data_IF_523375705770
#
_entry.id   IF_523375705770
#
_cell.length_a   1.000
_cell.length_b   1.000
_cell.length_c   1.000
_cell.angle_alpha   90.00
_cell.angle_beta   90.00
_cell.angle_gamma   90.00
#
_symmetry.space_group_name_H-M   'P 1'
#
loop_
_entity.id
_entity.type
_entity.pdbx_description
1 polymer ?
#
# COMPACT_ATOMS: atom_id res chain seq x y z
N UNK A 1 -3.41 -34.69 -3.26
CA UNK A 1 -3.97 -33.73 -3.62
C UNK A 1 -4.42 -32.42 -2.43
N UNK A 2 -5.42 -33.02 -1.78
CA UNK A 2 -5.70 -31.83 -0.77
C UNK A 2 -4.76 -31.57 0.19
N UNK A 3 -3.86 -32.62 0.57
CA UNK A 3 -3.03 -32.17 1.49
C UNK A 3 -1.90 -30.75 1.22
N UNK A 4 -1.55 -30.95 0.12
CA UNK A 4 -0.87 -30.06 -0.66
C UNK A 4 -1.52 -28.59 -0.82
N UNK A 5 -3.04 -28.56 -1.20
CA UNK A 5 -3.80 -27.71 -1.41
C UNK A 5 -3.98 -26.85 -0.35
N UNK A 6 -4.13 -27.65 1.16
CA UNK A 6 -4.27 -27.10 2.47
C UNK A 6 -2.72 -26.23 3.00
N UNK A 7 -1.91 -26.67 2.49
CA UNK A 7 -0.60 -26.11 3.07
C UNK A 7 -0.34 -24.90 1.70
N UNK A 8 -0.80 -24.98 0.73
CA UNK A 8 -0.43 -23.78 -0.32
C UNK A 8 -1.42 -22.81 0.38
N UNK A 9 -2.73 -22.45 0.42
CA UNK A 9 -3.78 -21.78 1.38
C UNK A 9 -3.23 -21.65 2.22
N UNK A 10 -2.71 -21.99 3.88
CA UNK A 10 -1.65 -21.14 4.60
C UNK A 10 -0.47 -20.60 4.04
N UNK A 11 0.34 -21.08 3.01
CA UNK A 11 1.55 -20.04 3.01
C UNK A 11 1.06 -18.81 2.11
N UNK A 12 -0.20 -18.95 1.02
CA UNK A 12 -0.93 -17.97 0.27
C UNK A 12 -1.16 -17.19 1.38
N UNK A 13 -2.22 -17.34 2.39
CA UNK A 13 -2.93 -16.64 3.02
C UNK A 13 -1.78 -15.59 4.44
N UNK A 14 -0.48 -16.23 4.46
CA UNK A 14 0.19 -15.60 5.01
C UNK A 14 1.14 -14.27 4.11
N UNK A 15 1.07 -14.71 2.81
CA UNK A 15 1.60 -13.86 1.99
C UNK A 15 1.11 -12.67 1.70
N UNK A 16 -0.33 -12.90 1.70
CA UNK A 16 -1.08 -11.72 1.69
C UNK A 16 -1.31 -10.64 2.76
N UNK A 17 -1.15 -11.46 4.17
CA UNK A 17 -0.62 -10.79 5.83
C UNK A 17 0.31 -9.59 5.06
N UNK A 18 1.09 -10.26 4.43
CA UNK A 18 2.70 -10.14 4.31
C UNK A 18 2.54 -8.07 3.97
N UNK A 19 2.22 -8.85 2.44
CA UNK A 19 1.64 -8.06 1.22
C UNK A 19 0.91 -6.40 1.94
N UNK A 20 -0.36 -7.10 2.51
CA UNK A 20 -1.20 -5.77 3.02
C UNK A 20 -0.45 -5.23 4.11
N UNK A 21 0.29 -5.82 5.18
CA UNK A 21 1.20 -5.14 6.12
C UNK A 21 2.55 -5.02 5.34
N UNK A 22 2.96 -4.55 4.53
CA UNK A 22 3.93 -3.84 3.44
C UNK A 22 3.15 -2.87 2.82
N UNK A 23 2.09 -2.70 2.31
CA UNK A 23 0.95 -2.14 2.25
C UNK A 23 1.15 -0.30 2.96
N UNK A 24 0.30 -0.96 4.36
CA UNK A 24 0.06 -0.48 5.47
C UNK A 24 1.47 0.64 5.63
N UNK A 25 2.68 -0.19 5.63
CA UNK A 25 4.16 0.64 6.16
C UNK A 25 4.36 1.65 5.37
N UNK A 26 4.46 0.96 3.69
CA UNK A 26 4.02 1.58 2.63
C UNK A 26 3.71 3.25 3.00
N UNK A 27 2.36 3.24 3.15
CA UNK A 27 1.43 4.67 3.85
C UNK A 27 1.76 4.96 4.49
N UNK A 28 2.57 4.78 5.43
CA UNK A 28 2.98 5.41 6.89
C UNK A 28 4.33 6.01 6.30
N UNK A 29 5.44 5.37 5.29
CA UNK A 29 6.19 5.79 4.94
C UNK A 29 6.10 6.91 3.84
N UNK A 30 5.06 6.93 3.22
CA UNK A 30 4.54 7.84 2.50
C UNK A 30 4.03 9.29 2.95
N UNK A 31 3.50 9.12 4.67
CA UNK A 31 2.72 9.92 5.10
C UNK A 31 3.88 11.04 5.70
N UNK A 32 4.99 10.32 6.12
CA UNK A 32 6.11 10.79 6.67
C UNK A 32 7.07 11.65 6.24
N UNK A 33 7.70 11.06 4.98
CA UNK A 33 9.07 11.46 4.39
C UNK A 33 8.80 12.46 3.43
N UNK A 34 7.62 12.67 2.92
CA UNK A 34 7.45 13.38 2.01
C UNK A 34 6.76 14.61 2.82
N UNK A 35 6.26 14.84 3.93
CA UNK A 35 6.62 16.61 4.68
C UNK A 35 7.37 17.16 5.19
N UNK A 36 8.57 16.90 4.59
CA UNK A 36 9.88 17.50 4.97
C UNK A 36 9.87 19.11 4.07
N UNK A 37 8.80 19.22 3.02
CA UNK A 37 8.95 20.45 2.46
C UNK A 37 7.59 21.31 2.78
N UNK A 38 6.85 20.81 3.55
CA UNK A 38 5.45 21.87 4.07
C UNK A 38 6.29 21.95 5.28
N UNK A 39 7.51 21.78 6.36
CA UNK A 39 7.48 22.40 6.97
C UNK A 39 8.43 23.93 6.47
N UNK A 40 8.75 23.74 5.73
CA UNK A 40 9.36 25.07 4.94
C UNK A 40 8.66 26.32 4.59
N UNK A 41 7.58 25.66 4.21
CA UNK A 41 6.67 26.86 3.91
C UNK A 41 5.41 27.46 5.28
N UNK A 42 5.89 27.00 5.92
CA UNK A 42 5.44 27.16 7.36
C UNK A 42 6.40 28.68 7.68
N UNK A 43 7.46 28.18 7.44
CA UNK A 43 8.53 29.69 7.73
C UNK A 43 8.02 30.96 7.08
N UNK A 44 7.28 31.61 7.63
CA UNK A 44 6.51 33.37 7.73
C UNK A 44 7.05 33.92 6.37
N UNK A 45 5.97 34.04 5.47
CA UNK A 45 6.38 34.56 4.14
C UNK A 45 6.97 34.43 3.06
N UNK A 46 7.27 32.69 3.06
CA UNK A 46 8.65 32.00 1.85
C UNK A 46 7.33 31.58 1.16
N UNK A 47 7.28 31.58 -0.24
CA UNK A 47 6.35 30.70 -1.21
C UNK A 47 6.88 30.24 -1.85
N UNK A 48 6.83 28.32 -1.51
CA UNK A 48 7.12 27.73 -3.00
C UNK A 48 6.51 27.46 -3.99
N UNK A 49 6.61 27.90 -5.54
CA UNK A 49 5.83 27.56 -6.07
C UNK A 49 5.44 25.98 -6.64
N UNK A 50 4.22 25.12 -6.44
CA UNK A 50 4.11 23.99 -6.38
C UNK A 50 4.26 23.11 -5.32
N UNK A 51 4.40 24.24 -3.87
CA UNK A 51 4.14 23.37 -2.52
C UNK A 51 3.00 23.02 -2.27
N UNK A 52 2.04 23.56 -2.66
CA UNK A 52 0.36 23.51 -2.40
C UNK A 52 0.00 21.83 -2.90
N UNK A 53 0.66 21.41 -3.89
CA UNK A 53 0.38 19.99 -3.59
C UNK A 53 0.43 19.40 -2.16
N UNK A 54 1.38 19.43 -1.37
CA UNK A 54 1.26 18.87 -0.14
C UNK A 54 -0.06 19.15 0.93
N UNK A 55 -0.73 19.89 1.13
CA UNK A 55 -2.12 20.11 1.49
C UNK A 55 -2.89 19.27 0.59
N UNK A 56 -2.83 19.04 -0.76
CA UNK A 56 -3.59 18.01 -1.21
C UNK A 56 -3.38 16.86 -1.09
N UNK A 57 -1.70 15.97 -1.06
CA UNK A 57 -1.48 14.99 -0.24
C UNK A 57 -1.65 14.73 1.01
N UNK A 58 -2.03 15.51 1.91
CA UNK A 58 -2.87 14.97 3.23
C UNK A 58 -3.71 14.31 3.87
N UNK A 59 -5.07 14.78 3.00
CA UNK A 59 -6.38 13.87 3.08
C UNK A 59 -6.21 12.54 2.20
N UNK A 60 -5.76 12.47 1.32
CA UNK A 60 -5.02 11.11 0.58
C UNK A 60 -4.22 10.39 1.00
N UNK A 61 -3.08 10.78 1.85
CA UNK A 61 -2.65 10.00 2.94
C UNK A 61 -3.31 9.58 4.33
N UNK A 62 -3.92 10.34 4.62
CA UNK A 62 -4.95 9.86 5.48
C UNK A 62 -5.88 8.66 5.13
N UNK A 63 -6.61 8.64 3.95
CA UNK A 63 -6.99 7.97 2.97
C UNK A 63 -6.59 6.59 3.14
N UNK A 64 -5.59 6.63 2.22
CA UNK A 64 -4.71 5.60 1.63
C UNK A 64 -4.41 4.84 3.05
N UNK A 65 -3.71 5.33 3.82
CA UNK A 65 -3.32 4.76 5.42
C UNK A 65 -4.92 4.06 6.35
N UNK A 66 -6.13 4.30 6.16
CA UNK A 66 -6.87 4.46 6.63
C UNK A 66 -7.57 2.66 5.48
N UNK A 67 -7.36 2.96 4.21
CA UNK A 67 -7.87 1.83 3.58
C UNK A 67 -6.97 0.73 3.58
N UNK A 68 -5.54 1.00 3.87
CA UNK A 68 -4.62 -0.09 4.05
C UNK A 68 -4.95 -1.03 5.58
N UNK A 69 -5.18 -0.21 6.50
CA UNK A 69 -5.75 -0.87 7.53
C UNK A 69 -6.88 -1.92 7.62
N UNK A 70 -7.81 -1.40 6.18
CA UNK A 70 -8.85 -2.23 6.09
C UNK A 70 -8.32 -3.80 5.66
N UNK A 71 -7.09 -3.51 4.18
CA UNK A 71 -6.97 -4.47 3.63
C UNK A 71 -6.06 -5.40 4.59
N UNK A 72 -5.04 -4.84 5.13
CA UNK A 72 -4.93 -5.81 6.93
C UNK A 72 -5.58 -6.46 7.78
N UNK A 73 -7.00 -6.14 7.61
CA UNK A 73 -7.99 -6.60 8.63
C UNK A 73 -8.38 -7.69 7.97
N UNK A 74 -8.82 -7.13 6.58
CA UNK A 74 -9.71 -8.51 5.46
C UNK A 74 -8.42 -9.68 5.03
N UNK A 75 -7.53 -9.34 5.27
CA UNK A 75 -6.26 -10.57 5.22
C UNK A 75 -6.42 -11.28 6.71
N UNK A 76 -6.31 -10.56 7.66
CA UNK A 76 -6.23 -11.19 9.15
C UNK A 76 -7.48 -11.83 8.85
N UNK A 77 -8.33 -11.64 8.48
CA UNK A 77 -9.83 -12.50 8.74
C UNK A 77 -9.92 -13.47 7.68
N UNK A 78 -8.95 -13.56 6.21
CA UNK A 78 -9.03 -14.29 5.40
C UNK A 78 -8.32 -15.75 5.95
N UNK A 79 -6.71 -15.01 7.01
CA UNK A 79 -5.99 -16.11 7.16
C UNK A 79 -6.52 -17.14 8.63
N UNK A 80 -7.92 -16.38 9.73
CA UNK A 80 -8.59 -16.68 10.34
C UNK A 80 -9.36 -18.04 9.48
N UNK A 81 -10.30 -17.35 8.80
CA UNK A 81 -11.13 -18.12 8.01
C UNK A 81 -10.62 -19.36 7.01
N UNK A 82 -9.29 -19.44 6.53
CA UNK A 82 -8.93 -20.08 6.19
C UNK A 82 -8.09 -21.09 6.83
N UNK A 83 -7.40 -21.17 8.28
CA UNK A 83 -7.43 -22.06 8.95
C UNK A 83 -8.19 -22.81 9.54
N UNK A 84 -9.43 -22.90 9.84
CA UNK A 84 -10.48 -22.98 10.68
C UNK A 84 -11.14 -23.86 9.23
N UNK A 85 -11.35 -23.64 7.85
CA UNK A 85 -11.76 -24.73 7.07
C UNK A 85 -11.38 -25.92 7.22
N UNK A 86 -11.96 -26.92 7.39
CA UNK A 86 -11.87 -28.10 7.21
C UNK A 86 -12.34 -28.71 5.71
N UNK A 87 -12.17 -29.98 5.29
CA UNK A 87 -12.77 -30.34 3.93
C UNK A 87 -13.95 -29.87 3.57
N UNK A 88 -15.05 -29.06 3.92
CA UNK A 88 -15.87 -28.15 3.42
C UNK A 88 -16.08 -27.26 2.88
N UNK A 89 -16.91 -26.82 1.84
CA UNK A 89 -16.91 -25.49 1.49
C UNK A 89 -17.59 -24.42 2.38
N UNK A 90 -16.61 -23.88 3.07
CA UNK A 90 -17.55 -22.50 3.98
C UNK A 90 -17.37 -20.84 2.89
N UNK A 91 -18.63 -21.05 2.86
CA UNK A 91 -18.72 -19.30 1.72
C UNK A 91 -18.13 -18.27 2.71
N UNK A 92 -17.95 -18.47 3.87
CA UNK A 92 -17.00 -17.30 4.60
C UNK A 92 -15.91 -17.42 3.88
N UNK A 93 -15.14 -18.23 4.06
CA UNK A 93 -13.61 -18.78 2.98
C UNK A 93 -13.89 -17.92 1.63
N UNK A 94 -14.65 -17.85 0.87
CA UNK A 94 -14.78 -17.46 -0.66
C UNK A 94 -15.49 -15.94 -0.60
N UNK A 95 -16.16 -15.30 0.51
CA UNK A 95 -16.39 -14.22 0.52
C UNK A 95 -15.29 -13.48 0.81
N UNK A 96 -14.65 -13.60 1.71
CA UNK A 96 -12.81 -12.96 2.03
C UNK A 96 -12.01 -12.76 1.34
N UNK A 97 -11.96 -14.35 0.41
CA UNK A 97 -11.27 -14.23 -0.52
C UNK A 97 -11.86 -13.18 -1.92
N UNK A 98 -12.90 -12.92 -2.29
CA UNK A 98 -13.56 -12.15 -3.08
C UNK A 98 -13.33 -10.94 -2.77
N UNK A 99 -13.87 -10.33 -1.45
CA UNK A 99 -13.56 -9.08 -0.92
C UNK A 99 -12.45 -8.34 -0.52
N UNK A 100 -11.51 -9.62 -0.24
CA UNK A 100 -10.07 -9.02 -0.11
C UNK A 100 -9.54 -8.60 -1.71
N UNK A 101 -9.72 -9.47 -2.60
CA UNK A 101 -9.08 -9.68 -3.90
C UNK A 101 -9.78 -8.39 -4.52
N UNK A 102 -11.48 -8.00 -4.45
CA UNK A 102 -12.13 -6.33 -5.00
C UNK A 102 -10.73 -5.09 -4.40
N UNK A 103 -11.17 -5.51 -3.36
CA UNK A 103 -10.41 -4.29 -2.05
C UNK A 103 -9.13 -4.15 -2.88
N UNK A 104 -7.98 -5.17 -2.22
CA UNK A 104 -6.81 -5.32 -3.18
C UNK A 104 -6.38 -4.36 -4.62
N UNK A 105 -7.34 -4.92 -5.37
CA UNK A 105 -7.25 -4.36 -6.88
C UNK A 105 -7.51 -2.91 -7.09
N UNK A 106 -8.84 -2.64 -6.15
CA UNK A 106 -9.80 -1.72 -6.36
C UNK A 106 -8.76 -0.23 -5.74
N UNK A 107 -8.20 -1.06 -4.38
CA UNK A 107 -7.41 0.33 -3.62
C UNK A 107 -5.88 0.25 -4.60
N UNK A 108 -5.30 -1.09 -4.89
CA UNK A 108 -3.70 -0.65 -5.35
C UNK A 108 -3.91 -0.13 -6.88
N UNK A 109 -5.12 -0.33 -7.39
CA UNK A 109 -5.19 1.33 -8.56
C UNK A 109 -5.71 2.43 -7.94
N UNK A 110 -6.08 2.75 -7.47
CA UNK A 110 -6.36 4.40 -6.74
C UNK A 110 -5.14 4.63 -6.05
N UNK A 111 -4.47 3.96 -5.23
CA UNK A 111 -2.81 4.28 -4.93
C UNK A 111 -1.50 4.62 -5.80
N UNK A 112 -2.22 3.71 -6.77
CA UNK A 112 -0.79 3.77 -7.76
C UNK A 112 -1.17 5.17 -7.77
N UNK A 113 -2.65 5.57 -9.20
CA UNK A 113 -2.49 6.24 -9.94
C UNK A 113 -2.73 7.59 -9.23
N UNK A 114 -2.88 7.88 -8.32
CA UNK A 114 -2.87 9.36 -7.20
C UNK A 114 -1.35 9.48 -6.21
N UNK A 115 -0.81 8.11 -6.64
CA UNK A 115 0.70 8.47 -5.76
C UNK A 115 1.53 9.15 -7.01
N UNK A 116 1.22 8.51 -8.22
CA UNK A 116 2.06 8.77 -9.37
C UNK A 116 1.83 10.02 -10.15
N UNK A 117 0.65 10.58 -9.76
CA UNK A 117 -0.05 11.96 -10.12
C UNK A 117 0.80 12.69 -9.18
N UNK A 118 0.59 12.45 -7.78
CA UNK A 118 1.44 13.61 -6.80
C UNK A 118 2.78 13.47 -6.87
N UNK A 119 3.12 12.55 -7.29
CA UNK A 119 4.96 12.25 -8.24
C UNK A 119 4.96 13.57 -9.02
N UNK A 120 4.20 13.59 -9.95
CA UNK A 120 3.88 14.01 -11.61
C UNK A 120 4.08 15.74 -10.96
N UNK A 121 3.29 16.19 -10.11
CA UNK A 121 3.28 17.26 -9.14
C UNK A 121 4.75 17.53 -8.25
N UNK A 122 5.16 17.12 -7.69
CA UNK A 122 6.41 16.77 -6.72
C UNK A 122 7.41 17.14 -7.73
N UNK A 123 7.52 16.30 -8.75
CA UNK A 123 8.61 16.77 -9.86
C UNK A 123 8.18 18.64 -10.69
N UNK A 124 7.06 19.37 -10.23
CA UNK A 124 6.81 20.30 -11.23
C UNK A 124 7.30 21.21 -9.74
N UNK A 125 7.35 20.87 -8.58
CA UNK A 125 8.43 21.69 -7.73
C UNK A 125 9.39 22.60 -7.95
N UNK A 126 9.29 24.23 -7.79
CA UNK A 126 10.28 24.98 -8.27
C UNK A 126 11.57 25.05 -7.07
N UNK A 127 12.20 23.63 -7.17
CA UNK A 127 13.56 23.55 -5.96
C UNK A 127 14.40 24.71 -5.65
N UNK A 128 14.47 25.25 -6.94
CA UNK A 128 15.61 26.49 -7.29
C UNK A 128 15.54 27.59 -5.94
N UNK A 129 14.28 27.81 -5.97
CA UNK A 129 13.75 28.56 -4.79
C UNK A 129 13.70 28.35 -3.20
N UNK A 130 14.37 27.27 -2.95
CA UNK A 130 14.25 26.68 -1.49
C UNK A 130 16.19 26.90 -1.45
N UNK A 131 17.06 26.84 -2.73
CA UNK A 131 18.36 26.76 -2.58
C UNK A 131 18.36 28.35 -2.50
N UNK A 132 18.19 29.25 -2.87
CA UNK A 132 18.06 30.42 -2.65
C UNK A 132 17.67 31.45 -1.37
N UNK A 133 16.91 30.41 -0.96
CA UNK A 133 16.13 30.80 0.67
C UNK A 133 17.46 30.43 1.61
N UNK A 134 17.92 29.41 1.31
CA UNK A 134 19.06 28.47 2.41
C UNK A 134 19.78 29.56 2.38
N UNK A 135 20.19 30.40 1.38
CA UNK A 135 22.02 30.92 1.25
C UNK A 135 21.30 32.41 1.54
N UNK A 136 19.84 32.81 1.99
CA UNK A 136 20.05 34.30 2.21
C UNK A 136 19.06 33.96 3.84
N UNK A 137 18.80 32.94 4.74
CA UNK A 137 18.31 32.89 5.43
C UNK A 137 19.50 32.23 6.79
N UNK A 138 20.26 32.92 7.75
CA UNK A 138 21.10 32.23 8.66
C UNK A 138 21.01 30.53 9.13
N UNK A 139 21.90 29.98 9.51
CA UNK A 139 21.51 28.70 9.73
C UNK A 139 21.07 28.22 10.88
N UNK A 140 21.23 29.16 11.54
CA UNK A 140 20.96 29.40 12.95
C UNK A 140 19.41 29.82 13.00
N UNK A 141 18.51 30.31 12.93
CA UNK A 141 17.52 30.69 12.66
C UNK A 141 16.49 29.45 12.31
N UNK A 142 17.26 28.69 10.79
CA UNK A 142 16.50 27.57 10.04
C UNK A 142 16.67 26.20 11.48
N UNK A 143 17.39 26.21 12.18
CA UNK A 143 17.77 25.18 12.83
C UNK A 143 17.03 25.68 14.18
N UNK A 144 16.47 26.61 14.73
CA UNK A 144 16.24 26.98 15.53
C UNK A 144 14.24 26.77 15.46
N UNK A 145 14.00 26.74 14.11
CA UNK A 145 12.67 26.40 13.43
C UNK A 145 12.35 24.63 13.24
N UNK A 146 13.79 24.16 13.54
CA UNK A 146 14.01 22.59 13.35
C UNK A 146 14.31 21.90 11.79
N UNK A 147 14.68 23.07 11.25
CA UNK A 147 15.18 22.55 9.78
C UNK A 147 16.77 22.46 9.50
N UNK A 148 16.97 21.58 9.58
CA UNK A 148 18.32 21.52 8.87
C UNK A 148 18.84 21.54 7.72
N UNK A 149 19.44 22.67 7.62
CA UNK A 149 20.21 23.52 6.35
C UNK A 149 20.65 22.39 4.87
N UNK A 150 21.46 21.25 5.57
CA UNK A 150 22.04 20.31 4.92
C UNK A 150 21.16 19.23 4.21
N UNK A 151 19.76 19.50 5.11
CA UNK A 151 18.53 18.20 4.36
C UNK A 151 18.13 19.33 3.37
N UNK A 152 18.07 20.62 3.67
CA UNK A 152 17.60 21.85 2.38
C UNK A 152 18.57 21.82 0.89
N UNK A 153 19.76 21.15 1.12
CA UNK A 153 20.47 21.17 -0.05
C UNK A 153 20.25 20.83 -1.28
N UNK A 154 19.27 19.74 -0.94
CA UNK A 154 18.56 18.69 -1.57
C UNK A 154 19.97 17.31 -2.49
N UNK A 155 19.81 16.40 -3.25
CA UNK A 155 18.74 15.99 -4.13
C UNK A 155 17.33 14.92 -3.15
N UNK A 156 16.35 16.04 -3.99
CA UNK A 156 15.32 15.79 -2.98
C UNK A 156 14.47 14.13 -4.14
N UNK A 157 14.63 13.43 -3.00
CA UNK A 157 14.15 11.99 -3.61
C UNK A 157 12.58 11.66 -3.83
N UNK A 158 12.62 11.27 -5.14
CA UNK A 158 10.93 10.74 -5.20
C UNK A 158 10.97 9.04 -5.31
N UNK A 159 11.78 8.58 -4.11
CA UNK A 159 11.85 7.43 -4.12
C UNK A 159 10.41 6.65 -3.36
N UNK A 160 9.81 7.50 -2.20
CA UNK A 160 8.84 7.05 -1.79
C UNK A 160 7.56 6.80 -2.34
N UNK A 161 7.53 8.25 -3.57
CA UNK A 161 6.79 7.63 -4.89
C UNK A 161 7.17 6.19 -5.48
N UNK A 162 8.10 6.28 -5.76
CA UNK A 162 8.47 5.11 -6.50
C UNK A 162 8.30 3.51 -6.05
N UNK A 163 8.17 3.38 -4.70
CA UNK A 163 8.04 2.64 -4.14
C UNK A 163 6.70 1.99 -4.21
N UNK A 164 5.92 2.68 -4.56
CA UNK A 164 3.89 2.44 -5.40
C UNK A 164 4.39 1.41 -6.37
N UNK A 165 5.03 1.09 -7.13
CA UNK A 165 4.93 0.13 -8.32
C UNK A 165 5.45 -0.93 -7.74
N UNK A 166 6.58 -1.36 -7.37
CA UNK A 166 6.74 -2.63 -6.74
C UNK A 166 5.81 -3.37 -5.65
N UNK A 167 4.78 -1.73 -4.69
CA UNK A 167 3.95 -2.55 -3.76
C UNK A 167 3.11 -2.84 -4.23
N UNK A 168 2.55 -2.07 -5.36
CA UNK A 168 1.18 -2.90 -5.81
C UNK A 168 1.35 -3.85 -7.02
N UNK A 169 2.65 -4.27 -7.80
CA UNK A 169 2.86 -5.33 -7.72
C UNK A 169 2.67 -6.76 -7.15
N UNK A 170 3.65 -6.43 -5.96
CA UNK A 170 3.49 -7.95 -4.96
C UNK A 170 1.89 -7.59 -4.28
N UNK A 171 1.41 -6.88 -4.19
CA UNK A 171 -0.15 -6.80 -3.61
C UNK A 171 -1.01 -7.66 -4.78
N UNK A 172 -0.98 -7.29 -5.86
CA UNK A 172 -1.63 -7.65 -7.26
C UNK A 172 -1.09 -9.33 -7.48
N UNK A 173 0.11 -10.23 -6.89
CA UNK A 173 0.85 -11.10 -7.58
C UNK A 173 0.09 -11.85 -6.64
N UNK A 174 0.02 -11.48 -5.18
CA UNK A 174 -0.28 -11.95 -4.04
C UNK A 174 -1.75 -12.15 -3.93
N UNK A 175 -2.64 -11.19 -4.94
CA UNK A 175 -4.22 -11.87 -4.68
C UNK A 175 -4.22 -12.37 -6.39
N UNK A 176 -3.82 -12.61 -6.74
CA UNK A 176 -3.94 -13.53 -7.79
C UNK A 176 -3.80 -14.80 -7.33
N UNK A 177 -2.21 -14.89 -7.15
CA UNK A 177 -2.49 -16.24 -6.17
C UNK A 177 -3.32 -16.93 -5.15
N UNK A 178 -3.82 -16.02 -4.57
CA UNK A 178 -5.11 -16.28 -3.48
C UNK A 178 -6.61 -16.57 -4.18
N UNK A 179 -6.88 -16.03 -5.34
CA UNK A 179 -7.96 -16.21 -6.41
C UNK A 179 -7.78 -17.77 -7.20
N UNK A 180 -6.27 -17.48 -7.47
CA UNK A 180 -6.05 -19.13 -8.13
C UNK A 180 -6.09 -20.37 -7.44
N UNK A 181 -5.92 -19.95 -5.86
CA UNK A 181 -5.59 -21.01 -4.90
C UNK A 181 -7.24 -21.58 -4.25
N UNK A 182 -8.14 -20.61 -4.69
CA UNK A 182 -9.56 -20.21 -4.47
C UNK A 182 -10.11 -21.25 -5.51
N UNK A 183 -9.93 -21.27 -6.50
CA UNK A 183 -10.29 -21.57 -8.14
C UNK A 183 -10.23 -23.55 -7.83
N UNK A 184 -8.58 -23.62 -7.64
CA UNK A 184 -8.00 -25.16 -7.80
C UNK A 184 -8.56 -25.52 -6.44
N UNK A 185 -9.16 -25.17 -5.47
CA UNK A 185 -9.67 -25.58 -3.93
C UNK A 185 -11.13 -26.18 -4.75
N UNK A 186 -12.03 -25.33 -5.64
CA UNK A 186 -13.25 -25.36 -6.20
C UNK A 186 -13.23 -26.85 -7.38
N UNK A 187 -12.35 -26.76 -8.12
CA UNK A 187 -11.78 -28.13 -9.02
C UNK A 187 -11.83 -29.33 -8.46
N UNK A 188 -10.93 -29.40 -7.05
CA UNK A 188 -10.86 -30.53 -6.49
C UNK A 188 -11.97 -31.28 -5.65
N UNK A 189 -12.83 -30.25 -4.93
CA UNK A 189 -13.96 -30.47 -4.59
C UNK A 189 -14.90 -30.85 -5.21
N UNK A 190 -14.91 -30.24 -6.57
CA UNK A 190 -15.93 -30.74 -7.41
C UNK A 190 -15.49 -32.40 -8.23
N UNK A 191 -14.41 -32.62 -8.05
CA UNK A 191 -14.08 -33.92 -8.40
C UNK A 191 -14.31 -35.42 -7.44
N UNK A 192 -14.10 -34.48 -6.43
CA UNK A 192 -14.23 -35.53 -5.32
C UNK A 192 -15.97 -35.95 -5.22
N UNK A 193 -16.69 -35.41 -5.44
CA UNK A 193 -18.08 -35.08 -5.25
C UNK A 193 -18.32 -35.86 -6.62
N UNK A 194 -17.99 -35.81 -7.69
CA UNK A 194 -18.08 -36.64 -8.88
C UNK A 194 -17.73 -38.14 -8.69
N UNK A 195 -16.69 -38.55 -8.37
CA UNK A 195 -16.11 -39.93 -7.61
C UNK A 195 -16.62 -40.26 -6.19
N UNK A 196 -17.62 -39.82 -5.53
CA UNK A 196 -18.57 -39.91 -4.43
C UNK A 196 -19.75 -40.51 -5.11
N UNK A 197 -20.07 -40.09 -6.22
CA UNK A 197 -21.82 -40.13 -6.75
C UNK A 197 -21.27 -41.67 -8.06
N UNK A 198 -20.26 -41.78 -7.97
CA UNK A 198 -19.85 -42.92 -9.11
C UNK A 198 -19.73 -43.97 -8.83
N UNK A 199 -19.45 -43.98 -7.65
CA UNK A 199 -19.18 -45.08 -5.96
C UNK A 199 -19.89 -45.63 -5.24
N UNK A 200 -21.30 -44.50 -5.82
CA UNK A 200 -22.55 -44.90 -4.90
C UNK A 200 -24.07 -45.60 -6.01
#
# INVERSE_FOLDING_TARGET
MYKLQMKLQRIISYLCLAATALTFIYSLGLSTDVYFLYRLESLDGIVIPGAEMFYELQPFNKQFTTYSIVLLLLAVAGLVFNNHTRRKYYVANYLTVGASSVANIALGTWALTNVLHYKDLFNAIDFSVIASIVDSVPPAVLISKGVDPENLAGPYSTLWFDLVIPVFIILTLVTLLNVANAVFKTILMSKEKQLLKEGA
#
